data_IF_390106029376
#
_entry.id   IF_390106029376
#
_cell.length_a   1.000
_cell.length_b   1.000
_cell.length_c   1.000
_cell.angle_alpha   90.00
_cell.angle_beta   90.00
_cell.angle_gamma   90.00
#
_symmetry.space_group_name_H-M   'P 1'
#
loop_
_entity.id
_entity.type
_entity.pdbx_description
1 polymer ?
#
# COMPACT_ATOMS: atom_id res chain seq x y z
N UNK A 1 -3.60 -17.39 0.28
CA UNK A 1 -5.10 -17.33 -0.76
C UNK A 1 -5.91 -17.19 -0.64
N UNK A 2 -6.45 -16.01 0.43
CA UNK A 2 -7.90 -16.26 1.13
C UNK A 2 -8.54 -14.99 0.54
N UNK A 3 -8.09 -14.16 0.21
CA UNK A 3 -8.23 -12.66 -0.29
C UNK A 3 -8.16 -12.48 -1.44
N UNK A 4 -7.84 -13.74 -2.92
CA UNK A 4 -7.70 -12.94 -4.14
C UNK A 4 -8.64 -12.29 -4.93
N UNK A 5 -10.15 -11.97 -4.60
CA UNK A 5 -10.81 -10.88 -4.94
C UNK A 5 -9.87 -9.57 -4.71
N UNK A 6 -9.68 -9.42 -3.47
CA UNK A 6 -9.75 -7.90 -3.03
C UNK A 6 -7.78 -7.88 -3.61
N UNK A 7 -7.18 -8.79 -3.28
CA UNK A 7 -6.01 -8.93 -4.13
C UNK A 7 -5.96 -8.26 -5.60
N UNK A 8 -7.08 -9.07 -6.70
CA UNK A 8 -6.87 -8.31 -7.48
C UNK A 8 -7.90 -7.00 -8.21
N UNK A 9 -8.58 -6.90 -6.82
CA UNK A 9 -9.50 -5.47 -6.82
C UNK A 9 -8.19 -4.18 -6.58
N UNK A 10 -7.22 -4.15 -5.90
CA UNK A 10 -6.26 -3.48 -5.68
C UNK A 10 -4.71 -3.71 -6.79
N UNK A 11 -4.89 -4.61 -7.26
CA UNK A 11 -3.70 -4.81 -8.32
C UNK A 11 -2.42 -5.11 -7.63
N UNK A 12 -2.60 -6.50 -6.64
CA UNK A 12 -1.62 -6.81 -5.97
C UNK A 12 -0.73 -7.94 -6.56
N UNK A 13 0.20 -7.62 -7.03
CA UNK A 13 1.56 -8.35 -8.30
C UNK A 13 2.24 -8.98 -7.56
N UNK A 14 2.89 -8.62 -6.32
CA UNK A 14 3.82 -8.94 -5.69
C UNK A 14 3.83 -8.84 -4.31
N UNK A 15 4.77 -9.33 -3.59
CA UNK A 15 3.97 -9.19 -1.97
C UNK A 15 5.92 -9.41 -1.32
N UNK A 16 5.63 -8.61 -0.13
CA UNK A 16 4.73 -8.15 0.31
C UNK A 16 4.22 -6.37 -0.24
N UNK A 17 3.14 -6.46 -0.12
CA UNK A 17 2.19 -4.84 -0.55
C UNK A 17 1.82 -4.50 0.33
N UNK A 18 2.15 -3.33 0.78
CA UNK A 18 0.85 -2.16 1.41
C UNK A 18 0.69 -0.81 0.78
N UNK A 19 -0.89 -1.14 0.84
CA UNK A 19 -1.42 -0.21 0.46
C UNK A 19 -2.06 1.68 1.56
N UNK A 20 -1.97 2.69 1.51
CA UNK A 20 -2.81 3.91 1.76
C UNK A 20 -3.71 3.67 1.64
N UNK A 21 -4.54 4.03 2.51
CA UNK A 21 -5.87 4.62 2.26
C UNK A 21 -5.94 6.03 2.57
N UNK A 22 -6.85 6.46 1.91
CA UNK A 22 -7.25 7.85 2.35
C UNK A 22 -8.73 8.47 2.10
N UNK A 23 -9.73 9.09 2.84
CA UNK A 23 -11.07 8.72 2.31
C UNK A 23 -11.79 8.09 1.69
N UNK A 24 -11.00 6.32 2.40
CA UNK A 24 -11.88 4.86 1.08
C UNK A 24 -10.91 5.02 -0.53
N UNK A 25 -9.97 5.83 -0.56
CA UNK A 25 -9.41 5.97 -1.55
C UNK A 25 -7.67 5.38 -1.68
N UNK A 26 -7.29 4.31 -2.26
CA UNK A 26 -5.78 3.99 -2.17
C UNK A 26 -4.96 5.33 -2.95
N UNK A 27 -4.05 6.11 -1.88
CA UNK A 27 -3.38 7.27 -2.26
C UNK A 27 -1.54 6.92 -2.85
N UNK A 28 -1.16 5.93 -1.96
CA UNK A 28 0.12 5.37 -2.29
C UNK A 28 0.28 3.77 -2.36
N UNK A 29 0.80 3.24 -2.82
CA UNK A 29 1.15 1.95 -2.76
C UNK A 29 2.72 1.38 -3.01
N UNK A 30 3.27 0.90 -1.91
CA UNK A 30 4.44 0.49 -1.86
C UNK A 30 4.37 -1.45 -2.09
N UNK A 31 5.52 -1.47 -3.28
CA UNK A 31 5.58 -3.28 -3.16
C UNK A 31 6.72 -3.33 -2.86
N UNK A 32 6.97 -4.83 -2.10
CA UNK A 32 8.22 -5.19 -1.78
C UNK A 32 9.02 -4.86 -0.31
N UNK A 33 9.95 -5.65 0.16
CA UNK A 33 10.32 -4.93 1.38
C UNK A 33 11.31 -3.79 1.13
N UNK A 34 10.92 -2.64 2.13
CA UNK A 34 11.16 -1.39 2.27
C UNK A 34 11.73 -0.91 3.86
N UNK A 35 13.06 -0.45 3.79
CA UNK A 35 13.35 0.40 5.07
C UNK A 35 11.85 1.44 5.70
N UNK A 36 12.16 1.66 6.65
CA UNK A 36 11.36 2.34 7.70
C UNK A 36 10.53 3.65 7.73
N UNK A 37 12.01 3.95 6.70
CA UNK A 37 11.86 5.70 6.51
C UNK A 37 11.24 5.80 4.91
N UNK A 38 11.77 5.20 4.57
CA UNK A 38 10.39 5.43 3.24
C UNK A 38 8.87 4.48 3.35
N UNK A 39 8.52 3.87 3.94
CA UNK A 39 7.15 3.76 5.09
C UNK A 39 6.93 5.55 5.63
N UNK A 40 7.89 6.04 6.30
CA UNK A 40 7.39 7.29 7.22
C UNK A 40 6.88 8.18 6.32
N UNK A 41 8.16 8.43 5.07
CA UNK A 41 8.11 9.38 4.30
C UNK A 41 6.55 9.42 3.30
N UNK A 42 6.55 7.79 3.00
CA UNK A 42 5.08 7.43 2.20
C UNK A 42 3.64 8.57 3.00
N UNK A 43 3.62 7.53 4.30
CA UNK A 43 2.48 8.57 5.33
C UNK A 43 2.57 9.89 5.43
N UNK A 44 3.81 10.90 6.00
CA UNK A 44 3.95 12.18 5.97
C UNK A 44 3.37 13.12 4.10
N UNK A 45 3.43 12.30 3.07
CA UNK A 45 3.17 12.85 1.92
C UNK A 45 1.49 12.71 1.91
N UNK A 46 0.90 12.32 2.72
CA UNK A 46 -0.64 12.41 2.71
C UNK A 46 -1.37 12.81 4.30
N UNK A 47 -0.19 13.36 5.20
CA UNK A 47 -0.61 13.52 6.33
C UNK A 47 0.02 14.80 6.76
N UNK A 48 -1.57 16.19 6.10
CA UNK A 48 -1.82 17.24 6.10
C UNK A 48 -1.91 17.63 7.51
#
# INVERSE_FOLDING_TARGET
>A
DEAMNSAGRYRVQGIPTLLLFKNGQVVEQIVGAVPKEMITKALERHIG
#
